data_IF_393399894236
#
_entry.id   IF_393399894236
#
_cell.length_a   1.000
_cell.length_b   1.000
_cell.length_c   1.000
_cell.angle_alpha   90.00
_cell.angle_beta   90.00
_cell.angle_gamma   90.00
#
_symmetry.space_group_name_H-M   'P 1'
#
loop_
_entity.id
_entity.type
_entity.pdbx_description
1 polymer ?
#
# COMPACT_ATOMS: atom_id res chain seq x y z
N UNK A 1 -10.82 -7.02 -11.03
CA UNK A 1 -9.49 -6.86 -10.58
C UNK A 1 -8.79 -7.91 -10.11
N UNK A 2 -8.15 -8.67 -10.52
CA UNK A 2 -6.96 -10.05 -10.04
C UNK A 2 -6.33 -9.42 -8.42
N UNK A 3 -6.44 -10.16 -7.45
CA UNK A 3 -6.04 -10.07 -6.41
C UNK A 3 -4.98 -11.17 -5.80
N UNK A 4 -4.09 -11.79 -4.46
CA UNK A 4 -3.49 -12.25 -4.24
C UNK A 4 -4.51 -12.70 -2.86
N UNK A 5 -5.29 -13.89 -2.64
CA UNK A 5 -6.14 -14.23 -2.26
C UNK A 5 -5.91 -15.65 -1.13
N UNK A 6 -4.43 -15.96 -1.32
CA UNK A 6 -3.91 -16.91 -0.01
C UNK A 6 -3.11 -16.03 1.64
N UNK A 7 -2.85 -16.91 2.51
CA UNK A 7 -2.57 -16.67 2.91
C UNK A 7 -1.03 -15.56 3.59
N UNK A 8 -1.95 -14.18 3.64
CA UNK A 8 -1.07 -12.97 3.88
C UNK A 8 0.14 -13.05 4.58
N UNK A 9 0.40 -14.20 5.61
CA UNK A 9 1.47 -14.22 6.47
C UNK A 9 2.24 -14.66 6.15
N UNK A 10 2.44 -16.04 4.93
CA UNK A 10 3.27 -16.43 3.98
C UNK A 10 4.51 -15.43 3.55
N UNK A 11 3.74 -14.20 3.09
CA UNK A 11 4.75 -12.69 2.18
C UNK A 11 5.18 -12.47 3.13
N UNK A 12 4.88 -12.18 4.37
CA UNK A 12 5.91 -11.55 5.02
C UNK A 12 6.65 -12.47 5.67
N UNK A 13 6.59 -13.69 5.94
CA UNK A 13 7.43 -14.90 6.23
C UNK A 13 8.63 -14.54 5.13
N UNK A 14 8.30 -14.76 3.55
CA UNK A 14 8.60 -15.08 2.96
C UNK A 14 9.96 -13.55 2.23
N UNK A 15 9.43 -12.86 2.65
CA UNK A 15 10.38 -11.68 2.75
C UNK A 15 11.30 -10.93 4.29
N UNK A 16 11.22 -11.56 4.93
CA UNK A 16 11.78 -11.67 6.11
C UNK A 16 11.41 -10.25 7.25
N UNK A 17 10.38 -9.77 7.16
CA UNK A 17 9.99 -8.25 7.15
C UNK A 17 8.09 -8.33 7.48
N UNK A 18 7.57 -7.59 8.76
CA UNK A 18 6.34 -7.03 8.53
C UNK A 18 5.54 -6.17 7.36
N UNK A 19 5.24 -6.79 6.85
CA UNK A 19 4.30 -6.04 5.52
C UNK A 19 2.84 -4.92 6.15
N UNK A 20 2.87 -5.23 7.39
CA UNK A 20 1.52 -4.80 7.69
C UNK A 20 -0.16 -5.31 7.39
N UNK A 21 -0.16 -6.39 6.26
CA UNK A 21 -0.86 -6.91 5.56
C UNK A 21 -2.34 -7.13 5.99
N UNK A 22 -2.46 -7.33 7.25
CA UNK A 22 -3.55 -7.75 8.36
C UNK A 22 -4.12 -6.36 9.31
N UNK A 23 -3.38 -5.44 9.38
CA UNK A 23 -3.63 -4.36 10.13
C UNK A 23 -3.50 -4.79 11.79
N UNK A 24 -4.20 -5.08 12.60
CA UNK A 24 -4.13 -4.56 14.13
C UNK A 24 -3.36 -6.15 14.32
N UNK A 25 -3.71 -7.19 13.76
CA UNK A 25 -2.85 -8.44 13.99
C UNK A 25 -1.51 -8.23 13.91
N UNK A 26 -0.81 -7.81 12.91
CA UNK A 26 0.49 -7.14 12.85
C UNK A 26 1.24 -6.38 13.97
N UNK A 27 0.07 -5.68 14.84
CA UNK A 27 1.20 -5.03 15.71
C UNK A 27 1.12 -6.48 16.77
N UNK A 28 0.24 -6.81 17.00
CA UNK A 28 0.28 -8.09 18.40
C UNK A 28 0.65 -9.29 18.24
N UNK A 29 1.44 -9.95 19.28
CA UNK A 29 1.90 -10.96 19.68
C UNK A 29 1.23 -12.11 19.36
N UNK A 30 0.24 -11.90 18.25
CA UNK A 30 -0.28 -13.03 17.30
C UNK A 30 0.29 -12.90 15.89
N UNK A 31 1.32 -11.73 15.26
CA UNK A 31 2.02 -11.93 14.29
C UNK A 31 2.79 -13.27 13.87
N UNK A 32 2.31 -13.71 12.53
CA UNK A 32 3.41 -15.23 12.47
C UNK A 32 4.39 -14.95 12.05
N UNK A 33 5.03 -13.52 11.49
CA UNK A 33 6.80 -12.96 11.44
C UNK A 33 7.33 -13.15 13.09
N UNK A 34 7.06 -12.93 13.91
CA UNK A 34 7.23 -12.63 15.04
C UNK A 34 7.10 -14.23 16.15
N UNK A 35 5.78 -15.34 15.12
CA UNK A 35 5.79 -16.40 16.16
C UNK A 35 6.83 -17.45 15.03
N UNK A 36 7.66 -17.49 13.81
CA UNK A 36 8.36 -18.10 12.63
C UNK A 36 8.72 -17.03 11.53
N UNK A 37 9.88 -16.90 12.38
CA UNK A 37 10.77 -16.21 11.29
C UNK A 37 11.61 -16.43 9.84
N UNK A 38 10.88 -17.35 9.53
CA UNK A 38 11.91 -18.37 8.34
C UNK A 38 10.65 -18.38 7.40
N UNK A 39 11.08 -18.40 6.19
CA UNK A 39 10.48 -18.18 5.14
C UNK A 39 9.23 -19.60 4.91
N UNK A 40 8.28 -20.00 4.06
CA UNK A 40 7.33 -20.97 4.13
C UNK A 40 7.61 -21.92 3.31
N UNK A 41 7.25 -23.42 3.56
CA UNK A 41 7.57 -23.84 2.80
C UNK A 41 8.61 -24.93 3.48
N UNK A 42 9.14 -26.46 2.99
CA UNK A 42 9.70 -27.65 3.70
C UNK A 42 11.19 -27.25 4.13
N UNK A 43 12.13 -26.40 2.83
CA UNK A 43 13.49 -25.73 3.51
C UNK A 43 13.38 -24.38 3.82
N UNK A 44 12.49 -23.89 4.84
CA UNK A 44 12.30 -22.52 4.89
C UNK A 44 13.13 -21.76 5.79
N UNK A 45 14.07 -22.93 6.36
CA UNK A 45 15.04 -22.69 7.73
C UNK A 45 16.23 -22.76 6.92
N UNK A 46 16.52 -23.20 5.49
CA UNK A 46 17.75 -23.56 4.66
C UNK A 46 18.74 -22.28 4.77
N UNK A 47 19.47 -22.00 4.98
CA UNK A 47 20.95 -21.24 4.73
C UNK A 47 21.20 -21.11 3.09
N UNK A 48 20.24 -20.32 2.14
CA UNK A 48 21.59 -19.82 1.04
C UNK A 48 22.02 -18.36 1.01
N UNK A 49 22.88 -18.39 -0.07
CA UNK A 49 23.67 -17.41 -0.08
C UNK A 49 22.69 -16.88 -1.23
N UNK A 50 22.05 -15.34 -0.97
CA UNK A 50 21.47 -15.01 -1.99
C UNK A 50 22.67 -14.36 -2.69
N UNK A 51 21.99 -14.24 -4.19
CA UNK A 51 22.25 -13.67 -5.30
C UNK A 51 22.02 -12.42 -5.69
N UNK A 52 22.63 -11.77 -6.19
CA UNK A 52 22.15 -10.20 -6.66
C UNK A 52 21.01 -9.87 -7.29
N UNK A 53 20.51 -10.87 -8.13
CA UNK A 53 19.52 -11.16 -8.54
C UNK A 53 18.64 -11.59 -7.75
N UNK A 54 18.59 -12.53 -6.87
CA UNK A 54 18.06 -12.73 -5.67
C UNK A 54 17.68 -11.52 -4.57
N UNK A 55 18.39 -10.79 -4.53
CA UNK A 55 18.36 -9.16 -3.86
C UNK A 55 17.26 -8.35 -4.38
N UNK A 56 17.74 -8.39 -5.41
CA UNK A 56 16.65 -7.09 -6.66
C UNK A 56 15.42 -7.95 -6.55
N UNK A 57 15.02 -8.95 -6.93
CA UNK A 57 13.66 -9.97 -7.16
C UNK A 57 12.91 -9.79 -5.95
N UNK A 58 13.87 -10.01 -4.48
CA UNK A 58 13.29 -9.71 -3.22
C UNK A 58 12.43 -8.20 -2.78
N UNK A 59 13.37 -7.32 -3.57
CA UNK A 59 12.82 -6.29 -3.20
C UNK A 59 11.83 -5.86 -4.02
N UNK A 60 11.81 -6.03 -5.47
CA UNK A 60 10.04 -5.97 -6.06
C UNK A 60 9.42 -6.74 -5.36
N UNK A 61 9.67 -8.10 -5.24
CA UNK A 61 8.27 -8.69 -4.83
C UNK A 61 7.71 -8.01 -3.23
N UNK A 62 8.74 -7.67 -2.61
CA UNK A 62 8.84 -6.64 -1.14
C UNK A 62 7.61 -5.60 -1.58
N UNK A 63 7.68 -4.72 -2.02
CA UNK A 63 7.16 -3.49 -3.15
C UNK A 63 5.60 -4.03 -3.68
N UNK A 64 5.84 -4.60 -4.17
CA UNK A 64 4.77 -5.07 -5.25
C UNK A 64 3.41 -5.84 -3.94
N UNK A 65 4.54 -6.44 -2.97
CA UNK A 65 3.44 -7.09 -1.77
C UNK A 65 2.65 -6.32 -1.11
N UNK A 66 3.84 -5.36 -0.42
CA UNK A 66 3.21 -4.37 0.47
C UNK A 66 2.26 -3.45 0.10
N UNK A 67 1.81 -2.88 -1.71
CA UNK A 67 0.69 -2.72 -1.98
C UNK A 67 -0.44 -3.35 -2.65
N UNK A 68 -0.53 -4.61 -2.68
CA UNK A 68 -1.15 -5.27 -2.87
C UNK A 68 -1.55 -5.36 -4.47
N UNK A 69 -0.06 -5.54 -4.81
CA UNK A 69 -0.17 -5.13 -6.69
C UNK A 69 -0.23 -6.55 -7.52
N UNK A 70 -0.57 -6.98 -8.42
CA UNK A 70 0.09 -7.76 -9.28
C UNK A 70 1.19 -7.35 -10.16
N UNK A 71 1.97 -8.68 -10.65
CA UNK A 71 2.93 -8.37 -11.61
C UNK A 71 2.81 -7.47 -13.05
N UNK A 72 1.92 -7.67 -13.68
CA UNK A 72 1.67 -7.46 -14.86
C UNK A 72 1.30 -5.90 -14.38
N UNK A 73 0.47 -5.26 -13.24
CA UNK A 73 -0.17 -4.25 -13.09
C UNK A 73 1.30 -3.31 -12.53
N UNK A 74 2.09 -4.17 -11.92
CA UNK A 74 3.32 -3.40 -11.09
C UNK A 74 4.68 -3.18 -12.24
N UNK A 75 5.00 -3.60 -13.42
CA UNK A 75 5.59 -3.37 -14.38
C UNK A 75 4.68 -2.40 -15.38
N UNK A 76 3.32 -2.26 -15.49
CA UNK A 76 3.19 -1.15 -15.84
C UNK A 76 3.09 0.11 -15.58
N UNK A 77 3.08 -0.09 -14.07
CA UNK A 77 3.28 1.12 -13.11
C UNK A 77 4.60 2.01 -13.40
N UNK A 78 5.60 0.80 -13.44
CA UNK A 78 7.15 1.04 -13.37
C UNK A 78 7.66 1.90 -14.80
N UNK A 79 6.89 1.32 -16.16
CA UNK A 79 7.05 1.39 -17.20
C UNK A 79 6.65 3.20 -17.36
N UNK A 80 5.59 3.10 -16.49
CA UNK A 80 4.83 4.86 -16.22
C UNK A 80 6.02 5.88 -15.34
N UNK A 81 6.79 5.16 -14.46
CA UNK A 81 7.21 5.91 -13.89
C UNK A 81 9.15 6.01 -14.68
N UNK A 82 9.15 5.23 -15.43
CA UNK A 82 10.28 5.40 -16.03
C UNK A 82 9.75 6.83 -17.16
N UNK A 83 8.58 7.10 -17.83
CA UNK A 83 8.87 8.14 -19.15
C UNK A 83 8.45 9.18 -18.13
N UNK A 84 8.54 9.55 -16.98
CA UNK A 84 8.37 11.01 -15.77
C UNK A 84 9.93 11.30 -16.08
N UNK A 85 9.87 12.17 -15.90
CA UNK A 85 11.18 12.98 -15.06
C UNK A 85 11.68 13.02 -14.17
N UNK A 86 13.53 12.97 -13.62
CA UNK A 86 13.66 12.28 -12.71
C UNK A 86 14.39 11.03 -12.59
N UNK A 87 14.42 10.80 -11.40
CA UNK A 87 14.71 9.33 -11.12
C UNK A 87 13.67 8.35 -11.50
N UNK A 88 13.94 7.71 -12.06
CA UNK A 88 12.45 6.39 -12.11
C UNK A 88 11.58 5.97 -10.48
N UNK A 89 13.08 5.64 -9.70
CA UNK A 89 13.01 4.57 -8.69
C UNK A 89 11.88 5.98 -7.82
N UNK A 90 12.48 6.90 -7.46
CA UNK A 90 11.51 8.03 -6.71
C UNK A 90 9.88 8.02 -7.27
N UNK A 91 9.65 8.19 -8.27
CA UNK A 91 8.52 8.09 -9.14
C UNK A 91 7.51 7.01 -9.67
N UNK A 92 8.49 5.78 -9.35
CA UNK A 92 7.53 4.79 -9.00
C UNK A 92 6.83 4.85 -7.44
N UNK A 93 7.41 5.34 -6.46
CA UNK A 93 6.96 5.13 -5.09
C UNK A 93 6.18 6.23 -5.14
N UNK A 94 6.12 7.31 -5.72
CA UNK A 94 5.29 8.45 -5.74
C UNK A 94 3.73 7.77 -6.38
N UNK A 95 3.95 6.85 -7.67
CA UNK A 95 2.81 6.29 -8.10
C UNK A 95 2.11 5.52 -7.47
N UNK A 96 3.08 5.10 -6.60
CA UNK A 96 2.58 3.95 -5.83
C UNK A 96 1.78 4.73 -4.47
N UNK A 97 2.23 5.43 -3.94
CA UNK A 97 2.09 6.21 -3.03
C UNK A 97 0.16 6.91 -3.41
N UNK A 98 -0.20 7.54 -4.67
CA UNK A 98 -1.02 7.92 -5.14
C UNK A 98 -2.09 7.35 -5.78
N UNK A 99 -1.85 6.11 -5.35
CA UNK A 99 -3.17 4.98 -5.44
C UNK A 99 -4.09 4.80 -4.97
N UNK A 100 -5.18 5.23 -5.56
CA UNK A 100 -6.89 5.69 -4.55
C UNK A 100 -6.97 4.46 -3.45
N UNK A 101 -6.34 3.33 -3.26
CA UNK A 101 -6.52 2.02 -2.53
C UNK A 101 -5.39 2.93 -1.20
N UNK A 102 -4.42 2.90 -1.85
CA UNK A 102 -3.30 3.33 -0.59
C UNK A 102 -3.62 4.76 0.16
N UNK A 103 -4.09 5.69 -0.58
CA UNK A 103 -4.20 6.90 -0.03
C UNK A 103 -5.67 6.75 1.52
N UNK A 104 -6.57 5.67 0.39
CA UNK A 104 -7.69 5.49 1.80
C UNK A 104 -6.99 4.96 2.84
N UNK A 105 -6.09 3.99 3.19
CA UNK A 105 -5.04 3.44 3.64
C UNK A 105 -4.32 4.56 4.64
N UNK A 106 -4.09 5.80 4.19
CA UNK A 106 -3.10 6.40 4.65
C UNK A 106 -4.13 7.77 5.44
N UNK A 107 -5.20 7.96 4.69
CA UNK A 107 -6.03 8.50 5.71
C UNK A 107 -6.59 7.80 7.09
N UNK A 108 -6.33 6.77 7.32
CA UNK A 108 -6.83 6.04 8.13
C UNK A 108 -8.05 5.65 8.21
N UNK A 109 -8.98 5.38 7.02
CA UNK A 109 -10.04 4.92 6.60
C UNK A 109 -10.49 3.79 6.78
N UNK A 110 -8.93 2.54 6.55
CA UNK A 110 -8.84 1.13 6.40
C UNK A 110 -7.88 0.96 7.63
N UNK A 111 -7.97 0.01 8.37
CA UNK A 111 -7.12 -0.35 9.21
C UNK A 111 -5.98 -1.78 8.39
N UNK A 112 -5.85 -1.60 6.85
CA UNK A 112 -4.91 -2.11 5.91
C UNK A 112 -4.84 -1.58 4.92
N UNK A 113 -3.86 -1.65 3.63
CA UNK A 113 -4.67 -1.16 2.55
C UNK A 113 -5.22 -2.08 1.56
N UNK A 114 -5.22 -3.89 1.88
CA UNK A 114 -6.56 -4.87 1.85
C UNK A 114 -7.31 -4.32 1.79
N UNK A 115 -8.18 -3.78 2.87
CA UNK A 115 -9.47 -3.50 3.42
C UNK A 115 -9.43 -2.06 2.93
N UNK A 116 -8.83 -1.20 2.78
CA UNK A 116 -8.79 -0.06 1.52
C UNK A 116 -9.43 0.10 0.39
N UNK A 117 -8.70 -1.19 -0.11
CA UNK A 117 -8.70 -1.90 -1.57
C UNK A 117 -10.11 -2.23 -1.70
N UNK A 118 -10.81 -3.01 -0.65
CA UNK A 118 -11.99 -3.94 -0.86
C UNK A 118 -13.05 -2.73 -0.53
N UNK A 119 -12.75 -1.87 0.29
CA UNK A 119 -13.65 -0.51 0.36
C UNK A 119 -14.29 0.44 -0.90
N UNK A 120 -12.98 0.60 -1.22
CA UNK A 120 -12.85 0.94 -2.71
C UNK A 120 -13.86 0.28 -3.65
N UNK A 121 -13.34 -0.66 -3.92
CA UNK A 121 -14.05 -1.57 -5.09
C UNK A 121 -15.40 -1.87 -4.36
N UNK A 122 -16.06 -1.86 -3.17
CA UNK A 122 -17.51 -1.28 -2.96
C UNK A 122 -17.98 -0.07 -3.21
N UNK A 123 -17.35 0.63 -3.49
CA UNK A 123 -17.76 2.13 -3.74
C UNK A 123 -18.37 2.76 -2.65
N UNK A 124 -17.58 2.80 -1.04
CA UNK A 124 -18.16 3.48 -0.42
C UNK A 124 -16.98 4.41 -0.11
N UNK A 125 -16.47 5.35 -1.43
CA UNK A 125 -15.87 6.61 -1.59
C UNK A 125 -16.19 7.62 -2.55
N UNK A 126 -15.65 8.57 -2.34
CA UNK A 126 -15.93 9.95 -3.59
C UNK A 126 -14.87 10.70 -3.69
N UNK A 127 -14.19 10.63 -5.13
CA UNK A 127 -13.47 12.19 -5.26
C UNK A 127 -13.58 13.09 -5.83
N UNK A 128 -13.80 14.40 -5.34
CA UNK A 128 -14.08 15.78 -6.16
C UNK A 128 -15.39 15.19 -6.36
N UNK A 129 -16.03 14.59 -5.14
CA UNK A 129 -18.13 14.26 -5.17
C UNK A 129 -18.80 13.07 -6.15
N UNK A 130 -17.32 12.81 -7.05
CA UNK A 130 -17.78 11.88 -8.26
C UNK A 130 -17.50 10.56 -7.19
N UNK A 131 -18.18 9.48 -7.07
CA UNK A 131 -17.84 8.08 -7.04
C UNK A 131 -16.56 7.53 -7.69
N UNK A 132 -16.09 6.70 -6.76
CA UNK A 132 -14.53 6.33 -6.97
C UNK A 132 -14.74 4.46 -6.47
N UNK A 133 -14.67 3.72 -8.02
CA UNK A 133 -14.99 2.71 -7.22
C UNK A 133 -13.26 1.95 -7.95
N UNK A 134 -12.67 2.56 -8.18
CA UNK A 134 -11.44 2.05 -8.87
C UNK A 134 -10.25 2.05 -7.82
N UNK A 135 -9.75 1.48 -7.42
CA UNK A 135 -8.49 1.25 -6.26
C UNK A 135 -7.20 1.42 -7.17
N UNK A 136 -6.92 1.71 -8.32
CA UNK A 136 -5.78 2.03 -8.98
C UNK A 136 -5.79 3.41 -9.45
N UNK A 137 -6.80 4.05 -9.67
CA UNK A 137 -7.35 5.74 -9.64
C UNK A 137 -5.85 6.57 -8.83
N UNK A 138 -5.04 7.20 -9.93
CA UNK A 138 -3.79 8.15 -9.52
C UNK A 138 -4.50 9.07 -9.09
N UNK A 139 -4.26 9.50 -7.42
CA UNK A 139 -5.04 10.61 -6.96
C UNK A 139 -4.18 12.18 -6.98
N UNK A 140 -4.12 13.66 -7.79
CA UNK A 140 -3.70 14.26 -7.37
C UNK A 140 -3.32 14.96 -6.49
N UNK A 141 -2.30 16.38 -6.21
CA UNK A 141 -2.96 17.39 -4.86
C UNK A 141 -4.19 17.92 -5.76
N UNK A 142 -4.65 18.54 -3.99
CA UNK A 142 -6.06 19.25 -4.70
C UNK A 142 -7.23 18.43 -4.64
N UNK A 143 -7.22 17.18 -4.31
CA UNK A 143 -8.26 16.05 -4.57
C UNK A 143 -8.89 15.96 -3.63
N UNK A 144 -9.66 16.04 -3.20
CA UNK A 144 -10.84 15.76 -1.97
C UNK A 144 -11.64 13.99 -1.98
N UNK A 145 -11.25 13.53 -0.99
CA UNK A 145 -11.39 11.97 -0.84
C UNK A 145 -12.49 11.73 0.06
N UNK A 146 -13.60 11.30 0.12
CA UNK A 146 -14.48 11.66 1.16
C UNK A 146 -15.35 10.32 1.31
N UNK A 147 -15.80 9.98 2.52
CA UNK A 147 -16.75 8.88 2.50
C UNK A 147 -18.15 9.01 2.21
N UNK A 148 -19.05 8.41 1.39
CA UNK A 148 -20.53 8.65 0.85
C UNK A 148 -21.00 8.82 2.13
N UNK A 149 -22.08 9.40 2.13
CA UNK A 149 -23.44 9.74 3.03
C UNK A 149 -23.83 8.35 3.75
N UNK A 150 -24.39 8.06 2.40
CA UNK A 150 -25.09 6.71 2.85
C UNK A 150 -24.21 5.50 3.53
N UNK A 151 -22.58 5.39 3.77
CA UNK A 151 -21.92 4.77 4.31
C UNK A 151 -21.30 5.08 5.59
N UNK A 152 -20.91 6.58 6.09
CA UNK A 152 -21.01 6.90 7.44
C UNK A 152 -21.75 6.57 7.98
N UNK A 153 -23.04 6.02 7.86
CA UNK A 153 -24.08 5.18 9.61
C UNK A 153 -23.29 3.98 9.39
N UNK A 154 -22.43 3.30 8.92
CA UNK A 154 -22.05 1.79 9.10
C UNK A 154 -21.22 1.82 10.36
N UNK A 155 -21.42 0.91 11.08
CA UNK A 155 -20.62 1.07 12.56
C UNK A 155 -19.10 1.57 12.20
N UNK A 156 -18.81 0.57 11.54
CA UNK A 156 -17.22 0.59 11.12
C UNK A 156 -16.26 2.17 10.62
N UNK A 157 -17.40 2.79 10.01
CA UNK A 157 -16.83 4.83 9.48
C UNK A 157 -17.25 5.40 11.10
N UNK A 158 -18.03 5.17 11.47
CA UNK A 158 -18.54 5.72 13.53
C UNK A 158 -17.09 5.09 14.17
N UNK A 159 -16.61 3.94 14.61
CA UNK A 159 -15.42 3.44 15.02
C UNK A 159 -14.23 4.61 14.91
N UNK A 160 -13.87 4.75 13.02
CA UNK A 160 -13.20 5.58 13.00
C UNK A 160 -12.99 7.29 13.29
N UNK A 161 -14.19 7.75 13.52
CA UNK A 161 -14.26 8.88 14.26
C UNK A 161 -13.71 9.06 15.66
N UNK A 162 -14.00 8.17 16.00
CA UNK A 162 -13.53 7.65 17.47
C UNK A 162 -12.14 7.59 17.61
N UNK A 163 -11.03 7.03 16.57
CA UNK A 163 -9.56 6.78 16.47
C UNK A 163 -9.08 8.50 16.37
N UNK A 164 -7.78 8.35 16.94
CA UNK A 164 -6.92 9.17 16.69
C UNK A 164 -6.01 8.56 15.16
N UNK A 165 -6.01 9.70 14.53
CA UNK A 165 -5.84 8.90 13.22
C UNK A 165 -4.20 10.06 12.47
N UNK A 166 -3.13 8.71 12.74
CA UNK A 166 -1.54 9.89 12.06
C UNK A 166 -1.70 10.36 10.59
N UNK A 167 -2.05 10.74 9.84
CA UNK A 167 -1.47 11.16 8.37
C UNK A 167 -0.39 11.39 8.10
N UNK A 168 -0.18 11.09 6.79
CA UNK A 168 1.57 11.75 6.29
C UNK A 168 1.55 13.38 6.13
N UNK A 169 2.76 14.43 6.45
CA UNK A 169 2.31 15.60 5.64
C UNK A 169 1.84 16.23 4.24
N UNK A 170 1.90 15.12 3.62
CA UNK A 170 1.26 15.37 2.04
C UNK A 170 -0.46 15.41 2.06
N UNK A 171 -0.74 14.92 3.07
CA UNK A 171 -2.46 14.90 3.00
C UNK A 171 -2.45 15.80 4.34
N UNK A 172 -4.27 15.77 4.69
CA UNK A 172 -5.00 16.59 5.63
C UNK A 172 -5.99 15.99 5.90
N UNK A 173 -6.47 15.40 7.31
CA UNK A 173 -8.16 14.31 7.10
C UNK A 173 -8.77 15.49 7.86
N UNK A 174 -10.16 15.32 7.78
CA UNK A 174 -10.86 15.94 8.45
C UNK A 174 -12.01 15.07 9.25
N UNK A 175 -11.62 14.19 10.26
CA UNK A 175 -12.72 13.23 10.83
C UNK A 175 -13.76 13.12 10.66
N UNK A 176 -14.16 14.21 10.93
CA UNK A 176 -16.02 14.32 11.63
C UNK A 176 -16.75 14.52 10.36
N UNK A 177 -15.90 14.86 9.52
CA UNK A 177 -16.51 14.78 8.15
C UNK A 177 -16.03 13.47 7.26
N UNK A 178 -15.45 12.94 8.04
CA UNK A 178 -15.10 11.95 7.31
C UNK A 178 -14.03 12.05 5.60
N UNK A 179 -13.50 13.20 5.35
CA UNK A 179 -12.76 13.47 4.31
C UNK A 179 -11.29 13.76 4.43
N UNK A 180 -11.06 13.58 3.80
CA UNK A 180 -9.02 13.69 3.44
C UNK A 180 -8.84 14.37 2.21
N UNK A 181 -7.88 15.27 2.00
CA UNK A 181 -7.14 16.21 1.30
C UNK A 181 -5.97 15.68 0.85
N UNK A 182 -5.34 16.03 -0.88
CA UNK A 182 -4.06 15.62 -0.75
C UNK A 182 -4.14 17.48 -1.02
N UNK A 183 -2.83 17.05 -0.11
CA UNK A 183 -2.10 18.94 -0.01
C UNK A 183 -1.43 18.96 -1.33
N UNK A 184 -0.39 17.96 -1.25
CA UNK A 184 0.67 17.84 -1.81
C UNK A 184 1.08 16.67 -2.85
N UNK A 185 2.03 16.51 -3.66
CA UNK A 185 2.46 15.16 -3.72
C UNK A 185 3.62 14.96 -2.55
N UNK A 186 3.32 13.59 -2.88
CA UNK A 186 4.14 12.75 -1.69
C UNK A 186 5.57 12.67 -2.51
N UNK A 187 6.82 13.35 -1.28
CA UNK A 187 8.15 13.21 -1.73
C UNK A 187 8.44 12.23 -0.87
N UNK A 188 10.31 11.44 -1.80
CA UNK A 188 10.72 10.28 -0.89
C UNK A 188 10.81 10.20 0.31
N UNK A 189 11.25 11.29 1.11
CA UNK A 189 11.99 11.27 2.69
C UNK A 189 10.44 11.29 3.00
N UNK A 190 8.80 12.02 2.92
CA UNK A 190 7.78 11.38 2.80
C UNK A 190 7.39 9.82 3.55
N UNK A 191 7.70 9.64 2.51
CA UNK A 191 7.57 8.13 1.96
C UNK A 191 8.16 6.99 3.49
N UNK A 192 7.64 6.53 4.03
CA UNK A 192 8.11 5.71 5.50
C UNK A 192 8.09 4.03 4.85
N UNK A 193 8.41 3.49 3.47
CA UNK A 193 8.25 1.89 3.09
C UNK A 193 9.43 2.10 3.11
N UNK A 194 10.48 0.74 3.78
CA UNK A 194 11.59 -0.03 3.61
C UNK A 194 11.69 -0.77 2.15
N UNK A 195 11.74 0.12 1.24
CA UNK A 195 11.66 -0.26 -0.08
C UNK A 195 13.39 0.48 -0.86
N UNK A 196 14.33 -0.08 -1.39
CA UNK A 196 15.33 0.05 -2.32
C UNK A 196 14.93 -0.15 -3.48
N UNK A 197 14.24 0.84 -4.12
CA UNK A 197 13.58 1.72 -5.16
C UNK A 197 15.02 1.00 -6.27
N UNK A 198 16.28 1.46 -6.25
CA UNK A 198 17.74 1.24 -6.62
C UNK A 198 17.04 0.08 -6.89
N UNK A 199 17.26 -1.00 -5.99
CA UNK A 199 17.65 -2.82 -6.78
C UNK A 199 16.11 -2.95 -7.56
N UNK A 200 14.90 -2.27 -7.69
CA UNK A 200 14.10 -2.53 -8.60
C UNK A 200 13.59 -1.79 -9.93
N UNK A 201 14.83 -0.84 -9.97
CA UNK A 201 15.31 -0.14 -11.40
C UNK A 201 16.61 -0.96 -11.72
N UNK A 202 17.19 -1.44 -11.25
CA UNK A 202 18.32 -2.53 -11.76
C UNK A 202 17.70 -3.71 -12.37
N UNK A 203 16.75 -4.14 -11.36
CA UNK A 203 16.24 -5.56 -12.00
C UNK A 203 15.34 -5.49 -13.53
N UNK A 204 14.93 -4.24 -13.54
CA UNK A 204 14.38 -3.67 -14.80
C UNK A 204 14.84 -3.21 -15.97
N UNK A 205 16.10 -3.17 -15.79
CA UNK A 205 17.08 -2.68 -16.32
C UNK A 205 18.23 -3.41 -17.33
N UNK A 206 17.56 -4.38 -16.96
CA UNK A 206 18.65 -6.10 -17.34
C UNK A 206 17.96 -6.35 -18.33
#
# INVERSE_FOLDING_TARGET
MSRYTDANCKLCRREGQKLFLKGERCYSSKCAIERRNYAPGQHGQARKKQSDYGNQLREKQKAKRFYGMQETQFRNLFDKAAKKPGKTGENLLILLETRLDNVVFRLGFAASRKEARRLVTHGHFTVNGKKADIPSMEVKAGDVIAVKEKSQKSPKFKEIKEMSITVPAWMSVDVDKLEGKVVAMPRREEIDTPIAEHLIVELYSK
#
